data_IF_352650820409
#
_entry.id   IF_352650820409
#
_cell.length_a   1.000
_cell.length_b   1.000
_cell.length_c   1.000
_cell.angle_alpha   90.00
_cell.angle_beta   90.00
_cell.angle_gamma   90.00
#
_symmetry.space_group_name_H-M   'P 1'
#
loop_
_entity.id
_entity.type
_entity.pdbx_description
1 polymer ?
#
# COMPACT_ATOMS: atom_id res chain seq x y z
N UNK A 1 -19.42 12.64 8.53
CA UNK A 1 -19.03 12.09 7.38
C UNK A 1 -17.52 11.25 7.94
N UNK A 2 -17.86 10.10 7.08
CA UNK A 2 -16.37 9.39 7.65
C UNK A 2 -15.05 10.21 6.91
N UNK A 3 -13.75 10.77 7.61
CA UNK A 3 -12.83 10.93 6.99
C UNK A 3 -11.87 10.14 6.01
N UNK A 4 -11.24 10.81 5.03
CA UNK A 4 -10.51 9.83 4.30
C UNK A 4 -9.54 8.68 4.50
N UNK A 5 -9.23 8.84 5.31
CA UNK A 5 -8.38 7.55 6.19
C UNK A 5 -9.12 6.39 6.30
N UNK A 6 -10.52 6.90 6.70
CA UNK A 6 -11.53 5.91 7.43
C UNK A 6 -12.20 4.89 5.80
N UNK A 7 -12.41 6.17 4.64
CA UNK A 7 -12.48 5.41 3.87
C UNK A 7 -11.84 5.07 2.79
N UNK A 8 -10.15 5.10 3.09
CA UNK A 8 -9.46 4.56 2.42
C UNK A 8 -9.19 2.75 3.20
N UNK A 9 -9.22 3.16 4.62
CA UNK A 9 -9.53 1.90 5.23
C UNK A 9 -10.77 0.76 4.94
N UNK A 10 -11.88 1.68 4.58
CA UNK A 10 -12.94 1.04 4.21
C UNK A 10 -12.90 -0.05 2.91
N UNK A 11 -12.40 0.87 2.06
CA UNK A 11 -12.05 0.08 0.79
C UNK A 11 -11.04 -1.02 0.73
N UNK A 12 -9.86 -0.77 1.46
CA UNK A 12 -9.47 -2.00 1.76
C UNK A 12 -9.79 -3.11 2.46
N UNK A 13 -10.49 -2.73 3.43
CA UNK A 13 -11.28 -3.71 3.85
C UNK A 13 -12.28 -4.79 2.99
N UNK A 14 -13.03 -3.80 2.44
CA UNK A 14 -14.07 -4.40 1.49
C UNK A 14 -13.39 -5.18 0.39
N UNK A 15 -12.27 -4.91 -0.18
CA UNK A 15 -11.67 -5.73 -1.03
C UNK A 15 -10.70 -6.99 -0.30
N UNK A 16 -10.04 -6.77 1.10
CA UNK A 16 -9.69 -7.76 1.56
C UNK A 16 -10.83 -9.31 1.47
N UNK A 17 -11.70 -8.56 2.22
CA UNK A 17 -12.73 -9.54 2.76
C UNK A 17 -13.50 -9.95 1.50
N UNK A 18 -13.75 -9.54 -0.21
CA UNK A 18 -14.24 -10.03 -0.81
C UNK A 18 -13.24 -11.50 -1.48
N UNK A 19 -12.09 -11.30 -1.49
CA UNK A 19 -10.91 -11.63 -1.99
C UNK A 19 -10.44 -12.78 -1.03
N UNK A 20 -10.84 -12.62 0.16
CA UNK A 20 -10.34 -13.70 1.28
C UNK A 20 -10.71 -15.08 0.69
N UNK A 21 -9.35 -16.10 0.75
CA UNK A 21 -9.56 -17.48 0.42
C UNK A 21 -9.45 -17.61 -1.25
N UNK A 22 -9.22 -16.81 -1.88
CA UNK A 22 -8.77 -16.66 -3.46
C UNK A 22 -7.76 -15.69 -4.61
N UNK A 23 -7.26 -15.61 -3.65
CA UNK A 23 -5.84 -15.03 -3.65
C UNK A 23 -4.90 -15.35 -2.78
N UNK A 24 -3.50 -15.12 -2.95
CA UNK A 24 -2.32 -15.74 -2.26
C UNK A 24 -2.28 -15.11 -1.06
N UNK A 25 -1.97 -16.12 -0.06
CA UNK A 25 -1.97 -15.30 1.03
C UNK A 25 -0.93 -14.58 1.40
N UNK A 26 0.18 -14.25 0.90
CA UNK A 26 1.55 -13.44 0.50
C UNK A 26 0.78 -12.06 -0.19
N UNK A 27 -0.57 -11.84 -1.00
CA UNK A 27 -1.15 -11.11 -1.03
C UNK A 27 -1.95 -10.30 0.00
N UNK A 28 -2.71 -11.17 0.93
CA UNK A 28 -3.31 -10.73 2.04
C UNK A 28 -2.55 -9.97 2.95
N UNK A 29 -1.55 -10.63 3.42
CA UNK A 29 -0.35 -10.27 4.32
C UNK A 29 0.01 -8.69 3.93
N UNK A 30 0.46 -8.60 2.37
CA UNK A 30 0.45 -7.32 2.25
C UNK A 30 -0.73 -6.23 2.52
N UNK A 31 -1.71 -6.40 2.25
CA UNK A 31 -3.46 -5.54 2.46
C UNK A 31 -2.98 -5.34 4.36
N UNK A 32 -2.86 -6.48 4.51
CA UNK A 32 -3.25 -6.45 6.54
C UNK A 32 -1.83 -5.61 6.77
N UNK A 33 -0.36 -5.80 6.12
CA UNK A 33 0.38 -4.55 6.24
C UNK A 33 -0.22 -2.91 6.12
N UNK A 34 -0.20 -2.69 5.07
CA UNK A 34 -1.00 -1.78 4.99
C UNK A 34 -1.72 -0.87 5.35
N UNK A 35 -2.66 -1.78 5.66
CA UNK A 35 -3.69 -1.66 6.63
C UNK A 35 -3.60 -1.10 8.04
N UNK A 36 -2.57 -1.83 8.37
CA UNK A 36 -1.65 -1.89 9.88
C UNK A 36 -1.33 -0.52 9.76
N UNK A 37 -0.48 -0.33 8.91
CA UNK A 37 0.24 1.23 8.81
C UNK A 37 -0.40 2.24 8.53
N UNK A 38 -1.70 2.52 7.87
CA UNK A 38 -2.64 3.62 7.73
C UNK A 38 -2.88 3.60 8.58
N UNK A 39 -3.60 2.65 9.76
CA UNK A 39 -4.29 2.73 10.75
C UNK A 39 -3.30 3.47 11.64
N UNK A 40 -1.90 2.97 11.99
CA UNK A 40 -0.93 3.64 12.98
C UNK A 40 -1.02 4.98 12.65
N UNK A 41 -1.24 5.59 11.70
CA UNK A 41 -1.17 7.46 11.50
C UNK A 41 -2.06 8.25 12.32
N UNK A 42 -0.88 8.47 13.68
CA UNK A 42 -1.66 9.08 14.38
C UNK A 42 -2.58 10.55 14.04
N UNK A 43 -3.78 11.43 15.11
CA UNK A 43 -4.07 12.11 14.31
C UNK A 43 -4.25 13.03 15.51
N UNK A 44 -4.23 14.17 15.23
CA UNK A 44 -4.15 15.56 16.50
C UNK A 44 -4.67 16.43 15.34
N UNK A 45 -4.69 17.68 16.28
CA UNK A 45 -5.75 18.88 15.28
C UNK A 45 -5.01 19.20 14.04
N UNK A 46 -3.87 18.98 14.27
CA UNK A 46 -2.58 20.27 13.03
C UNK A 46 -2.50 18.99 12.33
N UNK A 47 -2.45 17.71 12.53
CA UNK A 47 -1.89 16.05 11.82
C UNK A 47 -3.39 16.06 10.99
N UNK A 48 -4.87 16.59 11.13
CA UNK A 48 -6.10 16.21 10.64
C UNK A 48 -6.01 16.90 9.58
N UNK A 49 -5.41 18.03 9.03
CA UNK A 49 -5.28 19.02 7.98
C UNK A 49 -4.37 18.49 6.91
N UNK A 50 -3.05 18.18 7.39
CA UNK A 50 -2.69 16.97 7.27
C UNK A 50 -2.81 15.81 6.22
N UNK A 51 -3.82 15.52 6.80
CA UNK A 51 -4.44 13.48 6.81
C UNK A 51 -5.07 13.87 5.71
N UNK A 52 -5.74 14.77 5.20
CA UNK A 52 -6.89 14.56 4.36
C UNK A 52 -5.96 14.87 3.16
N UNK A 53 -4.99 16.04 2.97
CA UNK A 53 -3.98 15.89 2.01
C UNK A 53 -3.30 13.96 1.86
N UNK A 54 -2.48 14.18 3.25
CA UNK A 54 -2.35 12.98 3.53
C UNK A 54 -2.81 11.18 2.54
N UNK A 55 -4.05 11.59 2.97
CA UNK A 55 -5.04 10.26 2.67
C UNK A 55 -5.30 10.47 0.91
N UNK A 56 -5.52 11.52 0.89
CA UNK A 56 -5.71 12.15 -0.81
C UNK A 56 -4.23 11.15 -1.95
N UNK A 57 -3.21 11.33 -1.24
CA UNK A 57 -1.56 11.31 -1.89
C UNK A 57 -1.74 9.64 -1.83
N UNK A 58 -2.17 8.91 -0.53
CA UNK A 58 -2.12 7.73 -0.18
C UNK A 58 -3.44 6.64 -0.72
N UNK A 59 -4.30 7.58 -0.85
CA UNK A 59 -5.53 6.73 -1.93
C UNK A 59 -5.16 6.76 -3.40
N UNK A 60 -4.14 7.62 -4.12
CA UNK A 60 -3.50 7.41 -5.26
C UNK A 60 -3.19 6.28 -5.54
N UNK A 61 -1.75 5.55 -4.30
CA UNK A 61 -1.38 4.51 -4.59
C UNK A 61 -1.98 3.82 -4.32
N UNK A 62 -3.38 3.48 -4.07
CA UNK A 62 -4.49 1.94 -3.56
C UNK A 62 -5.69 2.04 -4.51
N UNK A 63 -6.20 3.22 -4.38
CA UNK A 63 -7.63 3.15 -5.42
C UNK A 63 -8.42 4.04 -6.26
N UNK A 64 -7.39 5.00 -6.09
CA UNK A 64 -7.97 6.76 -6.77
C UNK A 64 -9.22 6.81 -7.05
N UNK A 65 -9.54 7.19 -5.66
CA UNK A 65 -11.29 7.66 -5.76
C UNK A 65 -11.28 8.99 -6.66
N UNK A 66 -10.98 9.50 -6.63
CA UNK A 66 -11.05 10.84 -7.85
C UNK A 66 -10.89 11.04 -9.19
N UNK A 67 -10.39 10.30 -10.16
CA UNK A 67 -10.32 9.76 -11.18
C UNK A 67 -9.39 8.86 -12.00
N UNK A 68 -9.52 8.33 -13.54
CA UNK A 68 -8.79 8.18 -14.43
C UNK A 68 -7.50 7.53 -14.68
N UNK A 69 -7.07 6.97 -13.39
CA UNK A 69 -6.26 5.53 -14.06
C UNK A 69 -6.66 4.15 -14.09
N UNK A 70 -6.09 3.16 -15.05
CA UNK A 70 -6.50 1.96 -15.17
C UNK A 70 -6.40 1.27 -13.44
N UNK A 71 -7.65 0.59 -13.30
CA UNK A 71 -7.60 -0.06 -12.38
C UNK A 71 -6.59 -0.85 -11.58
N UNK A 72 -5.71 -1.37 -13.03
CA UNK A 72 -4.32 -1.94 -12.96
C UNK A 72 -3.15 -1.30 -12.47
N UNK A 73 -3.09 0.03 -12.30
CA UNK A 73 -2.19 0.96 -11.92
C UNK A 73 -1.80 1.00 -10.86
N UNK A 74 -2.89 0.63 -10.00
CA UNK A 74 -3.24 0.87 -8.52
C UNK A 74 -2.67 -0.58 -7.60
N UNK A 75 -2.41 -0.19 -6.41
CA UNK A 75 -2.63 -1.35 -5.58
C UNK A 75 -3.73 -2.46 -6.04
N UNK A 76 -4.92 -1.90 -5.85
CA UNK A 76 -6.46 -2.49 -5.54
C UNK A 76 -6.66 -3.25 -6.69
N UNK A 77 -6.34 -2.78 -8.10
CA UNK A 77 -6.16 -3.69 -9.18
C UNK A 77 -5.43 -4.72 -9.54
N UNK A 78 -4.33 -4.37 -8.99
CA UNK A 78 -3.11 -5.70 -8.91
C UNK A 78 -3.56 -6.36 -8.41
N UNK A 79 -4.64 -6.33 -7.38
CA UNK A 79 -5.12 -7.71 -6.50
C UNK A 79 -6.22 -8.29 -7.47
N UNK A 80 -6.33 -9.36 -7.79
CA UNK A 80 -7.46 -9.96 -8.70
C UNK A 80 -7.42 -10.55 -9.65
N UNK A 81 -6.12 -9.83 -10.44
CA UNK A 81 -6.13 -9.61 -11.93
C UNK A 81 -5.34 -11.37 -12.06
N UNK A 82 -6.37 -11.58 -13.28
CA UNK A 82 -6.00 -13.21 -13.46
C UNK A 82 -4.52 -13.52 -13.68
N UNK A 83 -3.95 -14.39 -13.39
CA UNK A 83 -2.26 -14.74 -13.03
C UNK A 83 -1.10 -13.49 -12.69
N UNK A 84 -1.92 -13.06 -11.65
CA UNK A 84 -0.68 -12.13 -11.03
C UNK A 84 -0.50 -13.31 -9.78
N UNK A 85 1.00 -13.27 -10.09
CA UNK A 85 2.03 -13.88 -9.18
C UNK A 85 2.29 -13.35 -8.05
N UNK A 86 2.54 -13.60 -7.07
CA UNK A 86 3.51 -13.30 -5.54
C UNK A 86 4.56 -12.25 -6.28
N UNK A 87 5.17 -12.45 -6.92
CA UNK A 87 6.49 -12.25 -7.44
C UNK A 87 6.15 -10.89 -8.43
N UNK A 88 5.21 -11.07 -8.96
CA UNK A 88 4.46 -9.50 -10.35
C UNK A 88 3.51 -8.87 -9.25
N UNK A 89 3.10 -9.26 -8.26
CA UNK A 89 2.54 -8.01 -7.34
C UNK A 89 3.33 -7.75 -6.72
N UNK A 90 4.39 -7.95 -6.12
CA UNK A 90 5.24 -7.65 -5.00
C UNK A 90 5.95 -6.04 -6.01
N UNK A 91 6.93 -6.88 -7.72
CA UNK A 91 7.37 -6.29 -8.22
C UNK A 91 6.71 -4.76 -8.60
N UNK A 92 5.14 -4.78 -9.30
CA UNK A 92 4.29 -3.59 -9.71
C UNK A 92 4.15 -2.90 -8.15
N UNK A 93 3.62 -3.27 -7.57
CA UNK A 93 3.51 -2.45 -5.93
C UNK A 93 4.44 -1.71 -5.92
N UNK A 94 5.70 -2.62 -5.96
CA UNK A 94 7.21 -1.68 -5.52
C UNK A 94 7.27 -0.48 -6.64
N UNK A 95 6.99 -0.80 -8.04
CA UNK A 95 6.66 0.29 -8.80
C UNK A 95 6.12 1.29 -8.53
N UNK A 96 4.60 1.25 -7.89
CA UNK A 96 3.74 2.29 -7.79
C UNK A 96 4.27 2.74 -6.45
N UNK A 97 5.17 2.50 -5.33
CA UNK A 97 5.76 3.05 -4.53
C UNK A 97 6.60 3.91 -4.83
N UNK A 98 7.77 3.38 -5.91
CA UNK A 98 8.76 4.00 -6.63
C UNK A 98 8.79 5.50 -7.19
N UNK A 99 7.67 5.33 -7.73
CA UNK A 99 6.90 5.92 -8.62
C UNK A 99 6.39 7.48 -8.25
N UNK A 100 5.55 6.96 -6.98
CA UNK A 100 4.74 8.38 -5.83
C UNK A 100 5.74 8.99 -5.18
N UNK A 101 6.89 8.15 -4.44
CA UNK A 101 7.93 8.43 -3.83
C UNK A 101 9.05 9.53 -4.57
N UNK A 102 9.11 9.72 -6.40
CA UNK A 102 9.85 10.20 -7.09
C UNK A 102 9.25 11.53 -7.01
N UNK A 103 7.35 11.35 -7.41
CA UNK A 103 6.93 12.34 -7.48
C UNK A 103 7.01 13.46 -6.69
N UNK A 104 6.54 12.90 -5.30
CA UNK A 104 7.00 13.53 -4.01
C UNK A 104 8.27 14.02 -3.94
N UNK A 105 9.35 13.79 -4.22
CA UNK A 105 10.39 14.71 -4.43
C UNK A 105 10.90 15.60 -5.54
N UNK A 106 9.70 15.16 -6.54
CA UNK A 106 10.17 16.57 -7.55
C UNK A 106 9.13 17.53 -6.87
N UNK A 107 8.45 17.41 -6.12
CA UNK A 107 6.82 17.78 -5.88
C UNK A 107 7.52 19.41 -4.39
N UNK A 108 7.95 20.44 -4.53
CA UNK A 108 8.39 21.20 -3.59
C UNK A 108 8.03 22.91 -4.19
N UNK A 109 7.19 23.68 -3.98
CA UNK A 109 7.10 25.01 -4.48
C UNK A 109 6.83 25.78 -2.67
N UNK A 110 5.88 25.40 -1.72
CA UNK A 110 5.00 25.73 -0.98
C UNK A 110 5.82 25.19 0.88
N UNK A 111 5.59 25.60 2.01
CA UNK A 111 6.36 25.49 3.37
C UNK A 111 5.36 24.84 3.90
N UNK A 112 3.92 24.87 3.73
CA UNK A 112 3.27 24.26 4.35
C UNK A 112 2.71 22.85 3.64
N UNK A 113 2.72 22.51 2.38
CA UNK A 113 2.70 21.35 1.59
C UNK A 113 3.83 20.13 1.62
N UNK A 114 5.04 21.37 1.85
CA UNK A 114 6.55 20.59 2.04
C UNK A 114 6.76 19.61 3.23
N UNK A 115 5.59 20.10 4.49
CA UNK A 115 5.52 18.97 5.58
C UNK A 115 4.75 17.78 5.77
N UNK A 116 3.47 17.85 5.16
CA UNK A 116 2.59 17.08 4.27
C UNK A 116 3.49 16.02 3.34
N UNK A 117 4.02 16.43 2.11
CA UNK A 117 4.86 15.08 1.52
C UNK A 117 5.55 14.68 1.87
N UNK A 118 6.92 15.39 3.19
CA UNK A 118 7.72 14.35 3.63
C UNK A 118 6.82 13.26 4.39
N UNK A 119 5.93 13.61 4.76
CA UNK A 119 5.13 13.01 5.66
C UNK A 119 4.54 11.67 5.31
N UNK A 120 4.11 11.92 4.08
CA UNK A 120 3.25 10.75 2.66
C UNK A 120 4.56 10.17 2.66
N UNK A 121 5.60 10.92 2.11
CA UNK A 121 6.73 9.93 1.41
C UNK A 121 7.46 9.15 2.73
N UNK A 122 7.65 9.45 3.99
CA UNK A 122 7.85 8.90 5.21
C UNK A 122 7.32 7.43 5.00
N UNK A 123 5.74 7.73 5.18
CA UNK A 123 4.79 6.35 5.24
C UNK A 123 5.19 5.24 4.53
N UNK A 124 5.08 5.89 2.84
CA UNK A 124 5.25 4.81 1.98
C UNK A 124 6.70 4.70 1.69
N UNK A 125 7.92 5.27 2.21
CA UNK A 125 9.15 4.47 1.77
C UNK A 125 9.39 3.39 3.36
N UNK A 126 8.69 3.69 4.38
CA UNK A 126 8.18 2.52 4.78
C UNK A 126 7.17 1.53 5.04
N UNK A 127 5.90 1.78 4.04
CA UNK A 127 5.62 0.42 3.84
C UNK A 127 6.11 -0.95 2.88
N UNK A 128 7.11 0.50 1.89
CA UNK A 128 8.10 -0.62 0.96
C UNK A 128 8.81 -1.37 1.71
N UNK A 129 9.88 -1.02 2.56
CA UNK A 129 10.54 -1.50 3.55
C UNK A 129 10.30 -2.86 3.82
N UNK A 130 8.55 -2.78 4.49
CA UNK A 130 7.73 -3.77 5.28
C UNK A 130 7.53 -4.88 4.34
N UNK A 131 6.80 -4.52 3.30
CA UNK A 131 6.56 -5.27 1.77
C UNK A 131 8.06 -5.80 1.57
N UNK A 132 9.38 -5.50 1.28
CA UNK A 132 10.27 -6.32 1.05
C UNK A 132 10.70 -7.12 2.43
N UNK A 133 10.37 -7.06 3.23
CA UNK A 133 11.05 -7.87 4.50
C UNK A 133 9.68 -8.74 4.44
N UNK A 134 8.32 -8.55 4.29
CA UNK A 134 7.28 -9.80 3.98
C UNK A 134 7.92 -10.58 2.53
N UNK A 135 8.47 -10.15 1.80
CA UNK A 135 8.77 -10.81 -0.15
C UNK A 135 10.12 -12.06 0.80
N UNK A 136 10.66 -11.34 1.69
CA UNK A 136 12.29 -12.25 1.65
C UNK A 136 11.38 -13.10 3.25
N UNK A 137 10.78 -12.95 3.61
CA UNK A 137 9.60 -14.06 4.72
C UNK A 137 9.58 -14.74 3.78
N UNK A 138 8.56 -14.87 2.41
CA UNK A 138 8.04 -15.52 1.90
C UNK A 138 9.00 -16.53 1.17
N UNK A 139 9.81 -16.37 0.68
CA UNK A 139 10.76 -16.73 0.07
C UNK A 139 11.61 -17.91 1.24
N UNK A 140 11.89 -17.45 2.37
CA UNK A 140 12.74 -18.59 3.26
C UNK A 140 11.75 -19.69 3.30
N UNK A 141 9.69 -19.16 4.02
CA UNK A 141 8.89 -20.14 4.28
C UNK A 141 8.92 -21.29 2.76
N UNK A 142 9.18 -20.72 1.38
CA UNK A 142 9.13 -21.98 0.56
C UNK A 142 10.64 -22.44 0.51
N UNK A 143 11.77 -22.41 0.81
CA UNK A 143 12.52 -23.17 1.36
C UNK A 143 12.41 -24.08 2.46
N UNK A 144 12.17 -23.79 3.72
CA UNK A 144 11.65 -24.47 4.50
C UNK A 144 10.78 -25.64 4.27
N UNK A 145 9.75 -25.22 3.84
CA UNK A 145 8.75 -26.66 3.39
C UNK A 145 9.67 -27.60 2.15
N UNK A 146 10.74 -26.93 1.55
CA UNK A 146 10.97 -27.75 0.39
C UNK A 146 11.79 -28.22 1.01
N UNK A 147 12.94 -27.77 1.94
CA UNK A 147 14.05 -28.91 2.53
C UNK A 147 13.03 -29.65 3.38
N UNK A 148 12.27 -29.53 4.16
CA UNK A 148 11.29 -30.77 4.72
C UNK A 148 10.73 -31.70 4.03
N UNK A 149 10.24 -31.52 3.17
CA UNK A 149 9.48 -32.72 2.21
C UNK A 149 10.78 -33.41 1.91
N UNK A 150 11.96 -33.22 1.90
CA UNK A 150 12.97 -33.94 1.02
C UNK A 150 13.92 -34.93 2.38
N UNK A 151 13.17 -34.97 3.60
CA UNK A 151 13.26 -36.13 4.82
C UNK A 151 12.69 -36.86 4.87
#
# INVERSE_FOLDING_TARGET
>A
MPNAKELLLNVLNRKKTTLEGKIPPFQIECLDMFQKKIMAIQVDETVEMDLQICSVLLDKCFCDLDNVVPSESRIIGLINKANCTNDDFYTKVTEIFDSEIQRLNHSVKDTFYDQTFKYVKTILVDMKAELARLKVALAQQDLDITTSNNY
#
